data_IF_481314753755
#
_entry.id   IF_481314753755
#
_cell.length_a   1.000
_cell.length_b   1.000
_cell.length_c   1.000
_cell.angle_alpha   90.00
_cell.angle_beta   90.00
_cell.angle_gamma   90.00
#
_symmetry.space_group_name_H-M   'P 1'
#
loop_
_entity.id
_entity.type
_entity.pdbx_description
1 polymer ?
#
# COMPACT_ATOMS: atom_id res chain seq x y z
N UNK A 1 -0.94 34.87 27.80
CA UNK A 1 -1.40 33.59 27.58
C UNK A 1 -0.47 33.12 26.30
N UNK A 2 -0.43 32.32 26.40
CA UNK A 2 -0.08 31.32 24.75
C UNK A 2 -1.28 30.40 24.74
N UNK A 3 -2.59 30.73 23.89
CA UNK A 3 -3.46 30.58 23.66
C UNK A 3 -3.23 29.27 22.59
N UNK A 4 -1.93 28.54 22.42
CA UNK A 4 -1.68 27.56 22.04
C UNK A 4 -2.71 25.83 22.20
N UNK A 5 -3.55 25.91 20.98
CA UNK A 5 -4.31 24.70 21.08
C UNK A 5 -4.16 24.55 19.43
N UNK A 6 -5.21 23.42 19.72
CA UNK A 6 -5.20 22.34 18.61
C UNK A 6 -6.47 21.49 18.32
N UNK A 7 -7.59 21.56 17.66
CA UNK A 7 -8.68 20.87 17.96
C UNK A 7 -9.10 20.36 16.49
N UNK A 8 -9.53 18.88 16.72
CA UNK A 8 -10.47 18.52 15.12
C UNK A 8 -11.02 17.96 15.55
N UNK A 9 -12.09 18.20 14.67
CA UNK A 9 -13.58 17.75 14.15
C UNK A 9 -13.76 16.99 13.10
N UNK A 10 -14.54 15.67 13.46
CA UNK A 10 -14.83 14.72 12.18
C UNK A 10 -15.94 14.25 12.13
N UNK A 11 -16.46 14.18 11.24
CA UNK A 11 -17.57 13.07 10.90
C UNK A 11 -17.75 12.05 10.11
N UNK A 12 -17.56 11.05 9.84
CA UNK A 12 -17.86 10.04 9.16
C UNK A 12 -19.12 9.64 9.02
N UNK A 13 -19.50 8.28 8.24
CA UNK A 13 -20.65 7.69 8.04
C UNK A 13 -20.45 6.55 6.57
N UNK A 14 -21.26 5.75 6.84
CA UNK A 14 -21.23 4.46 6.10
C UNK A 14 -22.54 4.18 5.71
N UNK A 15 -23.53 4.11 4.20
CA UNK A 15 -24.87 4.08 4.04
C UNK A 15 -24.38 2.26 3.00
N UNK A 16 -25.16 1.48 3.39
CA UNK A 16 -25.74 0.42 2.51
C UNK A 16 -26.54 0.76 1.60
N UNK A 17 -26.07 0.40 0.44
CA UNK A 17 -27.14 0.23 -0.68
C UNK A 17 -27.56 -0.82 -1.44
N UNK A 18 -28.72 -1.35 -0.55
CA UNK A 18 -29.08 -2.87 -1.03
C UNK A 18 -28.09 -4.10 -0.37
N UNK A 19 -27.87 -5.12 -1.10
CA UNK A 19 -26.75 -5.87 -0.66
C UNK A 19 -25.45 -6.06 -1.63
N UNK A 20 -24.93 -5.31 -2.59
CA UNK A 20 -24.31 -5.21 -3.44
C UNK A 20 -23.47 -3.63 -3.49
N UNK A 21 -23.91 -2.59 -3.28
CA UNK A 21 -22.94 -1.65 -3.26
C UNK A 21 -23.68 -0.52 -1.47
N UNK A 22 -21.96 -0.08 -1.40
CA UNK A 22 -21.91 0.62 -0.52
C UNK A 22 -21.31 2.15 -0.54
N UNK A 23 -21.70 2.85 0.36
CA UNK A 23 -21.23 4.47 -0.07
C UNK A 23 -20.65 4.74 1.82
N UNK A 24 -19.30 5.19 1.76
CA UNK A 24 -18.30 5.68 3.13
C UNK A 24 -17.83 7.19 2.87
N UNK A 25 -17.76 7.77 3.97
CA UNK A 25 -17.03 8.46 3.54
C UNK A 25 -16.62 9.36 5.09
N UNK A 26 -15.66 10.32 4.93
CA UNK A 26 -16.05 11.26 6.43
C UNK A 26 -15.44 12.39 6.10
N UNK A 27 -16.11 13.19 6.80
CA UNK A 27 -15.06 15.12 6.58
C UNK A 27 -15.01 15.33 8.03
N UNK A 28 -13.46 16.07 7.76
CA UNK A 28 -12.71 16.63 9.49
C UNK A 28 -11.92 18.07 8.96
N UNK A 29 -12.09 18.83 9.93
CA UNK A 29 -11.48 19.98 10.20
C UNK A 29 -10.86 20.47 11.82
N UNK A 30 -9.83 20.53 11.56
CA UNK A 30 -8.36 21.44 11.98
C UNK A 30 -8.62 22.52 12.38
N UNK A 31 -8.81 23.14 13.79
CA UNK A 31 -8.22 24.14 14.43
C UNK A 31 -7.20 24.77 15.05
N UNK A 32 -6.30 25.43 14.71
CA UNK A 32 -5.42 26.10 14.84
C UNK A 32 -5.20 27.55 15.48
N UNK A 33 -4.60 28.24 16.41
CA UNK A 33 -4.55 29.79 16.04
C UNK A 33 -3.60 30.31 14.89
N UNK A 34 -2.85 29.90 14.20
CA UNK A 34 -2.44 30.19 13.01
C UNK A 34 -2.14 29.76 12.17
N UNK A 35 -3.74 29.22 11.76
CA UNK A 35 -3.92 28.39 10.45
C UNK A 35 -5.32 28.61 10.33
N UNK A 36 -5.72 29.27 9.28
CA UNK A 36 -7.01 29.87 9.03
C UNK A 36 -7.95 29.01 7.47
N UNK A 37 -6.85 29.12 6.90
CA UNK A 37 -7.87 28.46 5.30
C UNK A 37 -6.88 26.50 5.10
N UNK A 38 -7.42 26.42 4.14
CA UNK A 38 -7.70 24.77 4.18
C UNK A 38 -7.54 23.95 4.72
N UNK A 39 -7.68 24.30 5.91
CA UNK A 39 -7.92 23.38 7.72
C UNK A 39 -8.50 22.02 7.42
N UNK A 40 -8.70 21.36 6.09
CA UNK A 40 -10.13 20.57 5.92
C UNK A 40 -9.08 19.35 5.49
N UNK A 41 -10.13 17.54 5.50
CA UNK A 41 -9.51 16.78 5.14
C UNK A 41 -11.38 15.68 4.86
N UNK A 42 -11.35 15.05 3.85
CA UNK A 42 -12.27 14.62 3.80
C UNK A 42 -12.02 13.28 2.62
N UNK A 43 -12.58 12.44 2.96
CA UNK A 43 -12.61 10.80 1.79
C UNK A 43 -14.03 10.70 1.31
N UNK A 44 -14.22 10.17 0.34
CA UNK A 44 -15.60 9.41 0.20
C UNK A 44 -14.88 7.95 -0.64
N UNK A 45 -15.76 7.34 -0.26
CA UNK A 45 -15.51 5.48 -1.44
C UNK A 45 -17.00 5.30 -1.45
N UNK A 46 -17.25 4.62 -2.86
CA UNK A 46 -18.64 3.89 -3.55
C UNK A 46 -17.33 2.35 -3.49
N UNK A 47 -18.37 1.83 -3.28
CA UNK A 47 -18.12 -0.18 -3.74
C UNK A 47 -19.09 -0.79 -3.84
N UNK A 48 -18.70 -1.59 -4.96
CA UNK A 48 -19.92 -2.32 -5.63
C UNK A 48 -19.18 -3.67 -5.53
N UNK A 49 -20.33 -4.70 -5.48
CA UNK A 49 -19.83 -6.11 -5.57
C UNK A 49 -20.87 -7.22 -5.97
N UNK A 50 -20.34 -7.49 -7.22
CA UNK A 50 -21.81 -8.19 -7.61
C UNK A 50 -20.93 -9.63 -8.68
N UNK A 51 -21.35 -10.75 -8.40
CA UNK A 51 -20.80 -11.92 -9.18
C UNK A 51 -19.17 -12.29 -9.10
N UNK A 52 -18.46 -12.06 -8.04
CA UNK A 52 -17.44 -12.01 -7.93
C UNK A 52 -16.12 -10.89 -8.43
N UNK A 53 -17.18 -9.77 -8.98
CA UNK A 53 -17.09 -8.50 -9.30
C UNK A 53 -16.72 -7.51 -8.28
N UNK A 54 -15.82 -7.08 -7.83
CA UNK A 54 -15.15 -6.09 -6.84
C UNK A 54 -15.27 -4.70 -7.71
N UNK A 55 -15.66 -3.64 -7.62
CA UNK A 55 -15.67 -2.47 -8.29
C UNK A 55 -15.70 -1.28 -6.96
N UNK A 56 -14.16 -0.42 -6.72
CA UNK A 56 -14.30 0.41 -6.04
C UNK A 56 -13.84 1.57 -6.43
N UNK A 57 -14.06 2.66 -6.73
CA UNK A 57 -13.68 4.45 -6.77
C UNK A 57 -13.65 4.85 -5.19
N UNK A 58 -12.79 6.00 -5.54
CA UNK A 58 -12.58 6.73 -3.83
C UNK A 58 -11.75 7.85 -4.61
N UNK A 59 -12.54 8.94 -3.80
CA UNK A 59 -11.40 10.38 -3.98
C UNK A 59 -11.04 11.02 -2.48
N UNK A 60 -10.48 11.24 -2.20
CA UNK A 60 -10.06 12.19 -0.91
C UNK A 60 -8.58 13.29 -1.03
N UNK A 61 -9.47 14.04 -0.04
CA UNK A 61 -8.62 15.88 -0.46
C UNK A 61 -7.90 15.93 1.32
N UNK A 62 -7.16 16.71 1.27
CA UNK A 62 -6.33 17.25 2.32
C UNK A 62 -6.08 18.33 2.00
N UNK A 63 -6.21 19.32 2.59
CA UNK A 63 -6.14 20.79 2.29
C UNK A 63 -4.49 21.05 3.07
N UNK A 64 -3.82 21.95 2.88
CA UNK A 64 -2.91 22.34 2.93
C UNK A 64 -2.42 22.65 4.42
N UNK A 65 -3.89 23.32 5.24
CA UNK A 65 -3.71 24.04 7.06
C UNK A 65 -4.03 22.76 7.45
N UNK A 66 -4.81 21.68 6.94
CA UNK A 66 -4.94 20.65 7.61
C UNK A 66 -3.69 19.94 8.48
N UNK A 67 -3.97 20.65 9.99
CA UNK A 67 -2.83 19.75 10.72
C UNK A 67 -3.54 19.05 12.08
N UNK A 68 -3.86 17.54 12.09
CA UNK A 68 -4.22 16.89 13.10
C UNK A 68 -3.40 16.75 14.19
N UNK A 69 -2.72 16.91 15.13
CA UNK A 69 -1.59 17.23 16.01
C UNK A 69 -1.73 15.45 17.02
N UNK A 70 -3.18 15.25 17.04
CA UNK A 70 -3.67 14.08 17.65
C UNK A 70 -3.39 12.40 16.50
N UNK A 71 -2.92 12.84 15.95
CA UNK A 71 -2.89 11.84 14.33
C UNK A 71 -1.57 12.05 13.37
N UNK A 72 -1.46 11.20 12.81
CA UNK A 72 -0.20 10.93 11.95
C UNK A 72 -1.12 11.43 10.88
N UNK A 73 -0.47 12.14 9.90
CA UNK A 73 -0.78 12.49 8.37
C UNK A 73 0.58 12.73 7.38
N UNK A 74 0.66 11.62 6.87
CA UNK A 74 1.97 11.26 5.91
C UNK A 74 2.54 12.18 4.76
N UNK A 75 1.24 12.71 4.31
CA UNK A 75 0.73 14.28 3.31
C UNK A 75 -0.41 15.10 3.54
N UNK A 76 -0.04 16.08 3.53
CA UNK A 76 -0.73 17.52 3.21
C UNK A 76 -0.88 17.95 2.01
N UNK A 77 -1.58 18.86 1.99
CA UNK A 77 -1.57 19.98 0.28
C UNK A 77 -2.03 18.51 -1.02
N UNK A 78 -3.24 17.65 -0.65
CA UNK A 78 -3.03 16.81 -1.90
C UNK A 78 -4.67 16.70 -2.05
N UNK A 79 -5.52 16.00 -2.98
CA UNK A 79 -6.35 15.43 -4.04
C UNK A 79 -5.85 14.03 -4.42
N UNK A 80 -6.31 13.17 -4.07
CA UNK A 80 -6.10 11.84 -4.68
C UNK A 80 -7.01 10.72 -4.92
N UNK A 81 -8.08 10.62 -6.52
CA UNK A 81 -8.94 10.14 -7.06
C UNK A 81 -7.84 8.13 -7.20
N UNK A 82 -8.69 7.39 -6.47
CA UNK A 82 -8.35 6.13 -6.77
C UNK A 82 -9.55 4.85 -7.42
N UNK A 83 -8.86 4.36 -7.72
CA UNK A 83 -10.42 3.42 -8.59
C UNK A 83 -9.55 1.43 -8.24
N UNK A 84 -10.58 0.81 -8.60
CA UNK A 84 -10.14 -0.53 -8.07
C UNK A 84 -11.38 -1.58 -9.06
N UNK A 85 -10.68 -2.27 -10.01
CA UNK A 85 -11.40 -3.36 -10.78
C UNK A 85 -11.13 -4.47 -10.65
N UNK A 86 -11.61 -5.35 -9.71
CA UNK A 86 -10.94 -7.27 -9.48
C UNK A 86 -12.29 -7.39 -9.61
N UNK A 87 -11.90 -8.96 -10.62
CA UNK A 87 -12.86 -9.91 -10.55
C UNK A 87 -12.18 -11.27 -9.99
N UNK A 88 -12.92 -11.93 -9.59
CA UNK A 88 -12.92 -13.36 -8.86
C UNK A 88 -13.82 -14.01 -9.69
N UNK A 89 -12.75 -15.38 -10.50
CA UNK A 89 -12.98 -16.18 -11.34
C UNK A 89 -13.09 -17.65 -10.55
N UNK A 90 -13.96 -18.61 -10.15
CA UNK A 90 -13.33 -19.30 -9.89
C UNK A 90 -13.71 -20.91 -10.80
N UNK A 91 -12.43 -21.41 -11.23
CA UNK A 91 -12.63 -22.28 -12.59
C UNK A 91 -12.96 -23.55 -11.94
N UNK A 92 -13.70 -23.59 -11.15
CA UNK A 92 -14.03 -24.75 -10.35
C UNK A 92 -13.21 -26.48 -9.80
N UNK A 93 -13.78 -27.54 -9.64
CA UNK A 93 -12.79 -28.66 -9.39
C UNK A 93 -12.35 -29.37 -10.34
N UNK A 94 -12.61 -28.95 -11.23
CA UNK A 94 -11.39 -30.01 -12.95
C UNK A 94 -10.21 -29.51 -13.11
N UNK A 95 -9.91 -28.06 -12.62
CA UNK A 95 -8.47 -27.54 -12.69
C UNK A 95 -7.24 -27.45 -12.00
N UNK A 96 -6.43 -26.94 -12.39
CA UNK A 96 -5.07 -27.19 -11.00
C UNK A 96 -5.47 -25.97 -10.14
N UNK A 97 -6.06 -25.19 -11.03
CA UNK A 97 -6.22 -23.64 -10.08
C UNK A 97 -7.50 -23.72 -9.56
N UNK A 98 -7.73 -23.21 -8.11
CA UNK A 98 -9.29 -23.09 -7.42
C UNK A 98 -9.70 -21.50 -8.13
N UNK A 99 -9.01 -20.77 -7.99
CA UNK A 99 -9.33 -19.24 -8.12
C UNK A 99 -8.01 -18.56 -9.32
N UNK A 100 -9.01 -17.42 -10.04
CA UNK A 100 -7.76 -16.54 -10.44
C UNK A 100 -8.59 -14.95 -10.52
N UNK A 101 -8.06 -14.46 -9.86
CA UNK A 101 -8.17 -12.47 -9.24
C UNK A 101 -7.31 -11.88 -10.53
N UNK A 102 -8.15 -11.73 -11.91
CA UNK A 102 -7.44 -10.04 -12.40
C UNK A 102 -7.99 -8.89 -11.70
N UNK A 103 -6.94 -8.11 -11.74
CA UNK A 103 -7.30 -6.77 -11.80
C UNK A 103 -6.24 -5.82 -11.75
N UNK A 104 -7.31 -4.58 -11.87
CA UNK A 104 -6.74 -3.84 -12.19
C UNK A 104 -6.57 -2.12 -11.21
N UNK A 105 -5.81 -1.55 -10.68
CA UNK A 105 -5.88 -0.44 -9.92
C UNK A 105 -5.03 0.88 -10.09
N UNK A 106 -5.56 2.08 -9.96
CA UNK A 106 -5.42 2.95 -9.89
C UNK A 106 -4.88 4.01 -9.06
N UNK A 107 -3.86 4.95 -8.30
CA UNK A 107 -4.40 5.77 -7.61
C UNK A 107 -3.03 7.31 -8.43
N UNK A 108 -4.26 8.25 -7.87
CA UNK A 108 -2.69 9.00 -8.39
C UNK A 108 -3.10 10.54 -7.21
N UNK A 109 -2.06 11.20 -7.32
CA UNK A 109 -1.63 11.90 -6.11
C UNK A 109 -1.79 13.53 -7.18
N UNK A 110 -2.26 14.61 -6.66
CA UNK A 110 -2.38 16.21 -7.51
C UNK A 110 -2.02 16.42 -6.15
N UNK A 111 -1.42 17.69 -6.55
CA UNK A 111 -0.89 18.93 -5.04
C UNK A 111 -2.59 19.54 -5.41
N UNK A 112 -2.30 20.32 -4.44
CA UNK A 112 -3.90 21.60 -4.17
C UNK A 112 -4.04 22.64 -5.55
N UNK A 113 -3.03 22.44 -6.32
CA UNK A 113 -3.10 23.62 -7.58
C UNK A 113 -2.99 22.62 -8.69
N UNK A 114 -3.58 21.36 -8.73
CA UNK A 114 -3.97 20.32 -10.16
C UNK A 114 -2.23 19.94 -10.76
N UNK A 115 -1.33 20.10 -9.94
CA UNK A 115 0.40 19.40 -10.61
C UNK A 115 -0.16 18.14 -10.01
N UNK A 116 0.62 17.36 -11.35
CA UNK A 116 0.87 15.98 -11.11
C UNK A 116 1.50 16.13 -9.75
N UNK A 117 1.46 14.97 -8.48
CA UNK A 117 2.64 14.46 -7.61
C UNK A 117 2.82 12.84 -7.92
N UNK A 118 1.77 12.30 -8.11
CA UNK A 118 2.32 10.68 -8.44
C UNK A 118 0.67 9.76 -8.90
N UNK A 119 1.46 9.40 -9.84
CA UNK A 119 0.41 8.39 -10.21
C UNK A 119 0.76 6.85 -10.73
N UNK A 120 0.11 5.96 -10.41
CA UNK A 120 0.13 4.31 -10.01
C UNK A 120 -0.64 3.85 -10.48
N UNK A 121 -0.17 2.67 -11.42
CA UNK A 121 -1.14 1.93 -12.21
C UNK A 121 -0.58 0.66 -11.88
N UNK A 122 -1.39 -0.51 -11.28
CA UNK A 122 -1.11 -1.60 -10.96
C UNK A 122 -2.07 -2.40 -11.83
N UNK A 123 -1.25 -3.85 -12.50
CA UNK A 123 -1.81 -4.52 -13.52
C UNK A 123 -1.81 -6.08 -12.69
N UNK A 124 -2.58 -6.77 -12.41
CA UNK A 124 -2.46 -8.50 -11.69
C UNK A 124 -3.39 -9.03 -12.07
N UNK A 125 -2.96 -10.33 -11.86
CA UNK A 125 -3.73 -11.48 -11.76
C UNK A 125 -3.65 -12.16 -10.63
N UNK A 126 -3.99 -12.63 -9.32
CA UNK A 126 -3.77 -13.94 -8.82
C UNK A 126 -4.30 -15.05 -9.43
N UNK A 127 -2.83 -16.22 -8.83
CA UNK A 127 -3.52 -17.46 -9.41
C UNK A 127 -3.24 -18.74 -7.63
N UNK A 128 -4.53 -18.91 -7.95
CA UNK A 128 -4.75 -19.54 -6.65
C UNK A 128 -5.00 -21.04 -6.93
N UNK A 129 -3.96 -21.67 -5.91
CA UNK A 129 -4.44 -23.52 -5.69
C UNK A 129 -5.15 -23.88 -4.70
N UNK A 130 -5.94 -24.89 -4.90
CA UNK A 130 -6.47 -25.85 -3.70
C UNK A 130 -5.52 -25.87 -2.25
N UNK A 131 -4.60 -25.92 -2.69
CA UNK A 131 -3.49 -25.58 -1.31
C UNK A 131 -3.77 -24.52 -0.39
N UNK A 132 -3.94 -23.51 -1.16
CA UNK A 132 -3.78 -22.31 -0.44
C UNK A 132 -2.10 -21.71 -1.15
N UNK A 133 -1.88 -22.40 -1.63
CA UNK A 133 -0.48 -21.55 -2.53
C UNK A 133 -1.13 -20.58 -3.40
N UNK A 134 -0.36 -19.87 -3.44
CA UNK A 134 -0.91 -18.42 -4.15
C UNK A 134 0.27 -17.91 -5.06
N UNK A 135 0.00 -17.26 -6.30
CA UNK A 135 1.34 -16.54 -6.77
C UNK A 135 0.02 -15.59 -7.53
N UNK A 136 0.94 -14.31 -7.17
CA UNK A 136 0.55 -13.05 -7.89
C UNK A 136 1.66 -13.02 -9.39
N UNK A 137 1.29 -12.22 -10.49
CA UNK A 137 2.23 -11.86 -11.50
C UNK A 137 1.31 -10.32 -11.65
N UNK A 138 2.18 -9.37 -11.67
CA UNK A 138 2.15 -8.19 -11.94
C UNK A 138 3.16 -7.71 -12.92
N UNK A 139 2.37 -6.19 -13.05
CA UNK A 139 3.08 -5.03 -13.81
C UNK A 139 2.71 -3.72 -13.26
N UNK A 140 3.38 -3.13 -12.54
CA UNK A 140 3.48 -1.48 -11.95
C UNK A 140 4.15 -0.60 -12.98
N UNK A 141 3.14 0.12 -13.57
CA UNK A 141 3.53 1.92 -14.12
C UNK A 141 2.71 2.88 -13.00
N UNK A 142 4.49 3.78 -12.91
CA UNK A 142 4.64 4.70 -11.96
C UNK A 142 5.28 5.62 -12.43
N UNK A 143 4.81 7.00 -12.37
CA UNK A 143 5.41 8.28 -12.70
C UNK A 143 5.84 9.02 -11.48
N UNK A 144 6.40 9.43 -10.69
CA UNK A 144 7.10 10.18 -9.62
C UNK A 144 6.86 11.59 -10.47
N UNK A 145 6.74 12.87 -10.16
CA UNK A 145 7.63 14.30 -10.10
C UNK A 145 8.02 14.67 -9.03
N UNK A 146 8.93 14.75 -8.97
CA UNK A 146 9.99 15.53 -7.70
C UNK A 146 10.54 16.90 -8.14
N UNK A 147 9.96 17.40 -6.98
CA UNK A 147 9.92 19.16 -7.34
C UNK A 147 10.91 19.46 -6.12
N UNK A 148 11.21 18.86 -5.44
CA UNK A 148 12.61 18.94 -4.51
C UNK A 148 13.27 17.99 -4.24
N UNK A 149 14.45 17.98 -4.31
CA UNK A 149 15.70 16.45 -4.69
C UNK A 149 15.25 15.90 -3.22
N UNK A 150 15.61 14.97 -2.95
CA UNK A 150 15.77 13.66 -1.50
C UNK A 150 16.61 13.13 -2.04
N UNK A 151 17.21 12.35 -0.67
CA UNK A 151 18.12 11.43 -0.26
C UNK A 151 17.29 9.77 -0.76
N UNK A 152 18.03 8.62 -1.06
CA UNK A 152 17.69 7.29 -0.67
C UNK A 152 19.20 6.79 -0.53
N UNK A 153 19.49 7.22 0.82
CA UNK A 153 20.61 6.65 1.68
C UNK A 153 21.67 7.95 1.40
N UNK A 154 22.89 7.32 0.47
CA UNK A 154 24.10 8.78 -0.34
C UNK A 154 23.58 9.03 -1.68
N UNK A 155 22.34 8.32 -1.96
CA UNK A 155 21.61 8.63 -3.62
C UNK A 155 20.44 9.86 -3.72
N UNK A 156 21.36 10.69 -4.44
CA UNK A 156 20.52 12.24 -4.29
C UNK A 156 19.44 11.83 -5.83
N UNK A 157 18.13 11.73 -5.79
CA UNK A 157 16.94 12.05 -6.73
C UNK A 157 16.82 13.45 -6.78
N UNK A 158 17.00 13.79 -7.93
CA UNK A 158 16.63 15.52 -8.20
C UNK A 158 15.14 15.62 -8.57
N UNK A 159 15.23 17.22 -8.88
CA UNK A 159 14.13 17.29 -9.33
C UNK A 159 13.84 16.70 -10.78
N UNK A 160 12.67 16.60 -10.74
CA UNK A 160 12.17 15.55 -12.51
C UNK A 160 11.00 14.84 -12.53
N UNK A 161 10.86 14.52 -13.88
CA UNK A 161 9.48 14.05 -13.93
C UNK A 161 10.13 12.54 -14.80
N UNK A 162 9.92 11.59 -13.56
CA UNK A 162 10.43 9.87 -13.49
C UNK A 162 8.79 8.82 -13.87
N UNK A 163 8.84 8.09 -14.82
CA UNK A 163 8.03 7.78 -15.12
C UNK A 163 8.78 6.23 -15.46
N UNK A 164 8.40 5.32 -14.68
CA UNK A 164 9.00 3.61 -15.37
C UNK A 164 7.76 2.88 -14.56
N UNK A 165 8.47 1.50 -15.42
CA UNK A 165 7.60 0.56 -14.95
C UNK A 165 8.51 -0.54 -14.61
N UNK A 166 7.64 -1.79 -13.27
CA UNK A 166 8.39 -2.87 -13.16
C UNK A 166 7.89 -4.08 -12.39
N UNK A 167 7.99 -5.10 -13.14
CA UNK A 167 7.72 -6.22 -12.79
C UNK A 167 7.27 -6.50 -11.18
N UNK A 168 6.16 -7.05 -10.72
CA UNK A 168 6.00 -7.01 -9.77
C UNK A 168 5.23 -8.87 -9.55
N UNK A 169 6.24 -9.48 -8.57
CA UNK A 169 6.11 -11.17 -8.23
C UNK A 169 5.84 -11.06 -7.00
N UNK A 170 4.45 -11.98 -6.44
CA UNK A 170 4.11 -12.48 -4.97
C UNK A 170 4.21 -13.88 -5.47
N UNK A 171 4.74 -14.37 -4.28
CA UNK A 171 4.70 -15.81 -3.85
C UNK A 171 4.17 -16.33 -2.45
N UNK A 172 3.38 -17.28 -2.13
CA UNK A 172 2.76 -17.39 -1.03
C UNK A 172 2.11 -18.53 -0.54
N UNK A 173 2.50 -19.10 0.46
CA UNK A 173 1.93 -20.72 1.08
C UNK A 173 0.80 -20.23 1.50
N UNK A 174 -0.27 -21.24 1.80
CA UNK A 174 -1.25 -21.10 3.00
C UNK A 174 -1.43 -20.50 4.32
N UNK A 175 -1.59 -19.16 4.55
CA UNK A 175 -0.88 -18.83 6.12
C UNK A 175 -1.52 -19.41 7.14
N UNK A 176 -2.95 -20.43 6.91
CA UNK A 176 -3.66 -21.15 7.61
C UNK A 176 -2.69 -22.38 8.36
N UNK A 177 -1.03 -22.79 7.64
CA UNK A 177 -0.51 -24.00 8.24
C UNK A 177 0.34 -23.39 9.10
N UNK A 178 1.22 -24.31 9.50
CA UNK A 178 1.82 -24.09 10.96
C UNK A 178 3.38 -23.52 10.22
N UNK A 179 3.75 -23.65 8.68
CA UNK A 179 4.45 -23.11 7.92
C UNK A 179 4.22 -21.72 6.87
N UNK A 180 4.30 -20.97 7.12
CA UNK A 180 4.05 -19.72 5.97
C UNK A 180 5.09 -19.13 5.62
N UNK A 181 5.31 -19.27 4.77
CA UNK A 181 5.82 -18.45 3.84
C UNK A 181 5.42 -17.15 2.30
N UNK A 182 5.91 -16.17 2.65
CA UNK A 182 5.77 -15.17 1.55
C UNK A 182 6.98 -14.49 0.95
N UNK A 183 7.00 -14.19 -0.30
CA UNK A 183 7.59 -13.14 -1.06
C UNK A 183 7.26 -12.37 -1.47
N UNK A 184 7.73 -11.27 -2.18
CA UNK A 184 7.26 -10.29 -2.71
C UNK A 184 8.90 -10.03 -3.59
N UNK A 185 8.84 -9.58 -4.81
CA UNK A 185 9.58 -9.63 -5.48
C UNK A 185 9.53 -8.65 -6.70
N UNK A 186 10.12 -7.04 -6.84
CA UNK A 186 10.20 -6.03 -7.70
C UNK A 186 11.24 -5.66 -8.36
N UNK A 187 11.38 -6.07 -10.00
CA UNK A 187 12.42 -5.84 -11.04
C UNK A 187 11.73 -4.69 -12.03
N UNK A 188 12.53 -4.08 -11.84
CA UNK A 188 12.45 -2.68 -12.96
C UNK A 188 13.11 -1.58 -12.74
N UNK A 189 12.11 -0.24 -13.39
CA UNK A 189 12.78 1.04 -13.02
C UNK A 189 12.31 1.36 -11.88
N UNK A 190 13.16 2.48 -11.85
CA UNK A 190 13.13 3.48 -10.14
C UNK A 190 13.96 4.87 -10.55
N UNK A 191 13.10 6.04 -10.07
CA UNK A 191 14.01 7.15 -10.09
C UNK A 191 14.75 7.46 -11.34
N UNK A 192 14.58 7.08 -13.17
CA UNK A 192 16.01 7.24 -13.68
C UNK A 192 16.78 5.61 -13.64
N UNK A 193 16.56 4.94 -11.83
CA UNK A 193 17.56 3.92 -12.30
C UNK A 193 16.53 2.48 -12.48
N UNK A 194 17.35 1.32 -12.33
CA UNK A 194 16.57 0.15 -12.04
C UNK A 194 16.86 -0.20 -10.58
N UNK A 195 15.89 -1.04 -9.86
CA UNK A 195 15.24 -1.64 -8.92
C UNK A 195 15.21 -3.26 -9.16
N UNK A 196 16.24 -3.90 -7.79
CA UNK A 196 15.58 -5.39 -7.69
C UNK A 196 15.38 -5.53 -6.30
N UNK A 197 14.23 -5.93 -5.51
CA UNK A 197 13.82 -6.04 -4.31
C UNK A 197 13.43 -7.58 -3.96
N UNK A 198 13.70 -7.87 -3.42
CA UNK A 198 13.10 -9.17 -2.28
C UNK A 198 12.32 -8.69 -0.92
N UNK A 199 11.35 -8.96 -0.72
CA UNK A 199 11.07 -8.94 0.60
C UNK A 199 10.14 -10.59 0.95
N UNK A 200 11.15 -11.14 1.93
CA UNK A 200 10.62 -12.58 2.16
C UNK A 200 10.55 -11.99 4.12
N UNK A 201 9.07 -13.03 4.02
CA UNK A 201 8.46 -13.52 5.61
C UNK A 201 8.21 -15.11 5.75
N UNK A 202 8.76 -15.47 6.39
CA UNK A 202 8.59 -17.08 7.03
C UNK A 202 7.87 -17.28 8.61
N UNK A 203 7.11 -17.61 8.69
CA UNK A 203 6.75 -17.94 9.82
C UNK A 203 6.92 -19.19 10.53
N UNK A 204 6.96 -19.73 11.34
CA UNK A 204 7.18 -20.97 11.95
C UNK A 204 6.13 -21.18 13.33
N UNK A 205 5.18 -21.79 13.48
CA UNK A 205 4.56 -22.14 14.54
C UNK A 205 4.16 -23.42 14.93
N UNK A 206 4.91 -23.97 15.89
CA UNK A 206 5.17 -25.46 16.95
C UNK A 206 3.99 -25.44 18.42
N UNK A 207 2.71 -25.76 17.57
CA UNK A 207 1.60 -25.86 18.74
C UNK A 207 1.76 -24.42 19.11
N UNK A 208 1.26 -24.43 20.33
CA UNK A 208 0.67 -23.05 21.18
C UNK A 208 1.98 -22.63 22.00
N UNK A 209 3.53 -23.08 21.64
CA UNK A 209 4.68 -23.09 22.68
C UNK A 209 5.46 -22.41 21.91
N UNK A 210 5.48 -22.34 20.60
CA UNK A 210 7.21 -21.79 19.61
C UNK A 210 6.43 -21.47 18.78
N UNK A 211 7.30 -19.87 18.72
CA UNK A 211 6.85 -19.37 17.16
C UNK A 211 8.31 -18.78 16.24
N UNK A 212 8.66 -18.62 15.47
CA UNK A 212 9.40 -18.02 15.14
C UNK A 212 9.50 -17.25 13.67
N UNK A 213 9.64 -16.02 13.59
CA UNK A 213 9.38 -15.60 12.88
C UNK A 213 10.85 -14.70 12.04
N UNK A 214 10.89 -15.38 10.88
CA UNK A 214 12.17 -14.63 9.68
C UNK A 214 11.47 -13.60 9.02
N UNK A 215 12.42 -12.46 8.68
CA UNK A 215 12.05 -11.31 7.78
C UNK A 215 13.19 -11.16 7.06
N UNK A 216 13.56 -11.07 5.96
CA UNK A 216 14.45 -10.85 4.77
C UNK A 216 14.10 -10.19 3.70
N UNK A 217 14.83 -8.51 3.40
CA UNK A 217 14.26 -7.94 2.52
C UNK A 217 16.16 -7.31 2.33
N UNK A 218 15.95 -7.81 0.88
CA UNK A 218 17.18 -7.17 0.02
C UNK A 218 16.50 -6.10 -0.99
N UNK A 219 17.26 -4.95 -1.01
CA UNK A 219 17.20 -4.28 -1.96
C UNK A 219 18.39 -3.94 -2.67
N UNK A 220 18.13 -3.43 -3.97
CA UNK A 220 19.28 -3.12 -5.03
C UNK A 220 18.89 -2.02 -5.78
N UNK A 221 19.68 -1.13 -5.61
CA UNK A 221 19.34 0.49 -6.47
C UNK A 221 20.50 0.27 -7.72
N UNK A 222 20.18 0.43 -8.98
CA UNK A 222 21.58 0.56 -9.88
C UNK A 222 20.79 2.16 -10.77
N UNK A 223 21.93 3.07 -10.89
CA UNK A 223 22.16 4.28 -11.12
C UNK A 223 23.34 4.46 -12.09
N UNK A 224 23.06 4.77 -13.29
CA UNK A 224 23.91 4.81 -14.71
C UNK A 224 25.20 6.10 -14.37
N UNK A 225 24.90 6.63 -13.68
CA UNK A 225 25.82 8.29 -13.16
C UNK A 225 25.64 8.10 -11.64
N UNK A 226 25.77 7.37 -11.09
CA UNK A 226 25.69 7.02 -9.40
C UNK A 226 26.06 5.80 -8.59
N UNK A 227 26.17 5.74 -7.41
CA UNK A 227 26.74 4.69 -6.95
C UNK A 227 25.93 3.84 -6.50
N UNK A 228 25.73 2.40 -6.60
CA UNK A 228 24.69 1.60 -6.82
C UNK A 228 24.75 1.29 -5.25
N UNK A 229 23.26 0.76 -4.47
CA UNK A 229 22.94 0.94 -3.52
C UNK A 229 22.49 -0.62 -3.53
N UNK A 230 22.81 -1.20 -2.18
CA UNK A 230 22.87 -2.49 -2.01
C UNK A 230 22.39 -2.46 -0.41
N UNK A 231 21.17 -2.98 -0.16
CA UNK A 231 20.93 -3.21 1.60
C UNK A 231 20.01 -4.02 1.39
N UNK A 232 20.25 -4.95 2.96
CA UNK A 232 19.95 -5.67 3.40
C UNK A 232 19.50 -5.86 4.51
N UNK A 233 18.01 -5.81 5.22
CA UNK A 233 17.71 -5.94 6.43
C UNK A 233 17.05 -6.89 6.72
N UNK A 234 17.47 -7.69 7.73
CA UNK A 234 17.21 -9.43 8.71
C UNK A 234 16.57 -9.12 9.54
N UNK A 235 15.61 -9.72 10.15
CA UNK A 235 15.23 -9.81 11.62
C UNK A 235 14.15 -11.48 12.11
N UNK A 236 14.96 -12.02 12.99
CA UNK A 236 14.46 -13.03 13.99
C UNK A 236 14.28 -12.51 14.59
N UNK A 237 12.71 -13.19 15.38
CA UNK A 237 11.85 -13.24 16.29
C UNK A 237 11.64 -14.69 16.47
N UNK A 238 12.00 -15.43 18.04
CA UNK A 238 11.80 -16.21 18.68
C UNK A 238 11.03 -15.69 19.41
N UNK A 239 9.71 -16.48 19.89
CA UNK A 239 9.01 -17.05 20.78
C UNK A 239 8.18 -17.89 21.60
N UNK A 240 8.94 -18.55 23.19
CA UNK A 240 8.75 -19.45 23.34
C UNK A 240 7.78 -19.48 25.03
N UNK A 241 6.47 -20.17 24.86
CA UNK A 241 5.49 -19.90 25.45
C UNK A 241 5.26 -21.25 26.63
N UNK A 242 6.28 -20.60 28.00
CA UNK A 242 6.46 -21.66 28.79
C UNK A 242 5.22 -22.30 29.44
N UNK A 243 4.15 -21.36 29.80
CA UNK A 243 2.98 -21.29 30.62
C UNK A 243 1.79 -20.59 30.06
N UNK A 244 0.44 -20.60 30.03
CA UNK A 244 -0.36 -19.52 29.54
C UNK A 244 -0.02 -18.16 29.82
N UNK A 245 0.62 -17.63 31.28
CA UNK A 245 1.33 -16.94 31.94
C UNK A 245 2.56 -16.22 31.93
N UNK A 246 3.29 -17.22 31.42
CA UNK A 246 4.89 -17.22 31.12
C UNK A 246 5.44 -17.28 29.64
N UNK A 247 5.51 -16.02 29.33
CA UNK A 247 6.17 -16.09 27.79
C UNK A 247 7.66 -15.00 27.26
#
# INVERSE_FOLDING_TARGET
ENDNYNRVFALDGKLGLGKKAQLSGFVSKSNSPNIKDNDHAFAVKAEYNWDGWRLNASFSQVGEGFNPEVGFLQRNAYYKPEFLIFKTIRTGRKGPLFEIRPHIYRRTFYKSNSQLFSDYLHVDNHWVWPSGFEIHTGINFTREVVYSPFKISNIEIGNGDYSHSELQFVAQTNPNKNFFWYNKTYIGGYYGGKRTQFINSMNLSLGNKFNADLNYNYTRLVFDDKENLNSIIAGLRLSFQFTPKIF
#
